data_IF_438802193191
#
_entry.id   IF_438802193191
#
_cell.length_a   1.000
_cell.length_b   1.000
_cell.length_c   1.000
_cell.angle_alpha   90.00
_cell.angle_beta   90.00
_cell.angle_gamma   90.00
#
_symmetry.space_group_name_H-M   'P 1'
#
loop_
_entity.id
_entity.type
_entity.pdbx_description
1 polymer ?
#
# COMPACT_ATOMS: atom_id res chain seq x y z
N UNK A 1 -22.32 -48.57 31.58
CA UNK A 1 -21.05 -47.86 31.36
C UNK A 1 -21.22 -47.04 30.16
N UNK A 2 -21.65 -45.77 31.09
CA UNK A 2 -21.85 -44.73 30.25
C UNK A 2 -20.91 -43.75 29.40
N UNK A 3 -20.66 -44.18 27.71
CA UNK A 3 -19.37 -43.35 26.99
C UNK A 3 -19.76 -41.69 26.63
N UNK A 4 -18.82 -41.03 27.38
CA UNK A 4 -18.83 -39.57 27.02
C UNK A 4 -18.01 -39.51 25.76
N UNK A 5 -18.59 -39.12 24.57
CA UNK A 5 -18.20 -38.59 23.69
C UNK A 5 -17.72 -36.91 23.96
N UNK A 6 -16.46 -36.99 24.11
CA UNK A 6 -15.56 -35.65 24.10
C UNK A 6 -15.63 -35.38 22.63
N UNK A 7 -16.13 -34.29 22.89
CA UNK A 7 -16.07 -33.35 21.61
C UNK A 7 -14.69 -32.65 21.54
N UNK A 8 -13.70 -32.75 21.07
CA UNK A 8 -12.58 -31.98 20.91
C UNK A 8 -13.83 -30.80 19.76
N UNK A 9 -13.70 -29.46 20.51
CA UNK A 9 -13.78 -28.34 20.05
C UNK A 9 -12.13 -27.93 19.35
N UNK A 10 -11.43 -27.80 17.89
CA UNK A 10 -10.91 -27.82 17.27
C UNK A 10 -10.80 -26.20 17.20
N UNK A 11 -10.99 -25.32 18.10
CA UNK A 11 -10.14 -24.29 18.03
C UNK A 11 -9.05 -23.48 16.92
N UNK A 12 -9.55 -24.02 15.93
CA UNK A 12 -8.34 -23.43 14.78
C UNK A 12 -8.02 -21.84 14.70
N UNK A 13 -6.30 -21.72 15.47
CA UNK A 13 -5.82 -20.20 15.36
C UNK A 13 -6.56 -19.44 14.82
N UNK A 14 -7.27 -18.64 14.30
CA UNK A 14 -7.22 -17.47 13.23
C UNK A 14 -6.12 -17.07 12.86
N UNK A 15 -5.76 -17.47 11.36
CA UNK A 15 -4.33 -17.27 11.02
C UNK A 15 -4.49 -15.89 10.17
N UNK A 16 -4.38 -14.96 11.47
CA UNK A 16 -4.42 -13.21 10.89
C UNK A 16 -3.43 -12.92 9.65
N UNK A 17 -3.74 -13.04 8.44
CA UNK A 17 -3.13 -13.30 7.30
C UNK A 17 -2.43 -12.11 6.95
N UNK A 18 -0.76 -12.22 7.12
CA UNK A 18 -0.12 -10.62 7.04
C UNK A 18 0.30 -10.79 5.16
N UNK A 19 -0.18 -9.55 4.47
CA UNK A 19 0.36 -9.45 3.48
C UNK A 19 1.83 -9.00 3.55
N UNK A 20 2.57 -9.21 2.86
CA UNK A 20 3.82 -8.65 2.54
C UNK A 20 4.14 -8.20 1.46
N UNK A 21 4.35 -6.97 1.43
CA UNK A 21 4.64 -6.18 0.80
C UNK A 21 6.25 -6.05 0.48
N UNK A 22 6.70 -6.20 -0.20
CA UNK A 22 8.50 -6.08 -0.65
C UNK A 22 8.83 -4.77 -1.47
N UNK A 23 10.59 -4.84 -1.40
CA UNK A 23 10.57 -3.71 -2.18
C UNK A 23 10.36 -3.99 -4.28
N UNK A 24 10.01 -3.20 -4.65
CA UNK A 24 9.60 -3.79 -6.20
C UNK A 24 10.75 -3.96 -6.83
N UNK A 25 10.93 -4.95 -7.83
CA UNK A 25 12.06 -5.81 -8.27
C UNK A 25 11.38 -5.14 -9.61
N UNK A 26 10.38 -4.79 -10.07
CA UNK A 26 9.95 -4.36 -11.16
C UNK A 26 9.45 -2.90 -11.64
N UNK A 27 9.58 -1.72 -10.15
CA UNK A 27 9.12 -0.17 -10.60
C UNK A 27 10.48 0.42 -9.39
N UNK A 28 10.53 1.08 -10.27
CA UNK A 28 11.71 2.68 -9.55
C UNK A 28 11.41 3.53 -9.40
N UNK A 29 12.15 4.45 -9.11
CA UNK A 29 11.61 6.02 -8.53
C UNK A 29 12.77 6.74 -8.82
N UNK A 30 12.86 7.78 -9.85
CA UNK A 30 14.03 8.83 -9.85
C UNK A 30 15.01 8.90 -8.33
N UNK A 31 16.47 9.11 -8.50
CA UNK A 31 16.98 9.02 -7.56
C UNK A 31 17.09 10.67 -6.43
N UNK A 32 16.73 10.44 -6.02
CA UNK A 32 16.30 11.55 -4.67
C UNK A 32 17.13 12.41 -4.36
N UNK A 33 18.75 11.48 -4.05
CA UNK A 33 20.17 12.75 -3.94
C UNK A 33 20.50 13.22 -4.92
N UNK A 34 20.00 12.91 -6.37
CA UNK A 34 19.88 14.38 -7.58
C UNK A 34 19.36 15.74 -7.08
N UNK A 35 17.73 14.99 -6.41
CA UNK A 35 17.06 15.86 -5.89
C UNK A 35 17.00 17.13 -5.00
N UNK A 36 17.89 16.90 -4.24
CA UNK A 36 18.81 17.71 -3.25
C UNK A 36 20.04 18.40 -3.79
N UNK A 37 20.52 18.68 -4.69
CA UNK A 37 21.68 19.04 -5.32
C UNK A 37 21.55 20.87 -5.54
N UNK A 38 22.83 22.04 -5.52
CA UNK A 38 22.39 22.90 -5.80
C UNK A 38 21.84 22.90 -7.51
N UNK A 39 22.69 22.18 -8.22
CA UNK A 39 22.50 21.95 -9.77
C UNK A 39 20.71 21.66 -10.00
N UNK A 40 19.76 20.68 -9.36
CA UNK A 40 18.66 20.81 -9.37
C UNK A 40 17.70 22.44 -9.11
N UNK A 41 18.13 22.80 -7.80
CA UNK A 41 17.59 24.14 -8.02
C UNK A 41 18.27 25.52 -8.82
N UNK A 42 18.98 25.22 -9.59
CA UNK A 42 19.73 26.27 -10.49
C UNK A 42 18.58 26.12 -12.04
N UNK A 43 18.05 25.16 -12.26
CA UNK A 43 17.08 25.15 -13.38
C UNK A 43 15.54 25.28 -13.41
N UNK A 44 15.55 24.82 -11.94
CA UNK A 44 14.25 24.98 -11.80
C UNK A 44 13.52 26.51 -10.71
N UNK A 45 13.16 27.30 -11.67
CA UNK A 45 13.00 29.26 -11.72
C UNK A 45 12.32 29.42 -10.56
N UNK A 46 12.01 28.63 -9.62
CA UNK A 46 10.95 29.23 -8.48
C UNK A 46 11.24 27.99 -7.69
N UNK A 47 11.20 28.44 -6.08
CA UNK A 47 11.49 27.84 -4.77
C UNK A 47 9.87 27.23 -4.53
N UNK A 48 9.12 27.39 -5.63
CA UNK A 48 7.63 27.14 -5.04
C UNK A 48 7.08 26.10 -5.78
N UNK A 49 7.85 25.30 -6.67
CA UNK A 49 8.10 24.21 -8.05
C UNK A 49 7.99 23.03 -7.52
N UNK A 50 7.37 22.03 -6.85
CA UNK A 50 6.91 21.15 -6.49
C UNK A 50 8.07 19.97 -6.78
N UNK A 51 9.19 19.02 -6.37
CA UNK A 51 9.65 18.26 -6.61
C UNK A 51 9.00 17.26 -7.15
N UNK A 52 9.38 16.39 -8.42
CA UNK A 52 8.37 16.10 -9.17
C UNK A 52 9.42 14.14 -8.88
N UNK A 53 8.97 13.31 -8.57
CA UNK A 53 9.27 11.80 -8.46
C UNK A 53 8.17 10.94 -9.51
N UNK A 54 8.93 10.97 -10.40
CA UNK A 54 8.39 9.67 -11.38
C UNK A 54 8.72 8.27 -10.83
N UNK A 55 7.41 7.50 -10.81
CA UNK A 55 7.43 5.65 -10.42
C UNK A 55 7.89 5.44 -12.11
N UNK A 56 8.81 4.69 -12.28
CA UNK A 56 8.67 4.28 -13.28
C UNK A 56 9.03 2.65 -13.44
N UNK A 57 8.11 2.16 -14.63
CA UNK A 57 8.54 0.31 -14.82
C UNK A 57 9.36 0.38 -15.54
N UNK A 58 10.92 -0.23 -14.61
CA UNK A 58 12.21 -0.56 -14.93
C UNK A 58 12.32 -0.91 -16.36
N UNK A 59 11.67 -1.90 -16.80
CA UNK A 59 11.81 -3.22 -18.32
C UNK A 59 11.48 -2.41 -19.42
N UNK A 60 10.60 -1.31 -18.81
CA UNK A 60 9.91 -0.34 -20.29
C UNK A 60 10.72 1.42 -20.07
N UNK A 61 11.26 1.70 -18.97
CA UNK A 61 11.05 3.19 -19.03
C UNK A 61 9.78 4.15 -18.51
N UNK A 62 8.39 3.48 -18.55
CA UNK A 62 7.18 4.02 -18.72
C UNK A 62 7.12 4.61 -17.37
N UNK A 63 7.16 5.92 -17.45
CA UNK A 63 6.11 6.80 -16.01
C UNK A 63 4.90 6.42 -15.98
N UNK A 64 4.72 5.32 -14.36
CA UNK A 64 3.67 5.15 -14.24
C UNK A 64 2.49 5.52 -13.78
N UNK A 65 3.21 6.84 -12.39
CA UNK A 65 2.93 7.53 -11.78
C UNK A 65 3.53 8.73 -11.53
N UNK A 66 3.48 9.92 -11.02
CA UNK A 66 4.17 11.11 -10.43
C UNK A 66 3.73 11.76 -9.17
N UNK A 67 4.08 12.09 -8.06
CA UNK A 67 4.31 12.46 -7.23
C UNK A 67 4.79 14.25 -7.11
N UNK A 68 3.68 14.95 -6.42
CA UNK A 68 4.30 16.37 -6.39
C UNK A 68 4.82 16.44 -4.76
N UNK A 69 5.92 16.98 -4.79
CA UNK A 69 6.90 16.94 -3.54
C UNK A 69 6.61 18.40 -3.60
N UNK A 70 5.96 19.21 -2.29
CA UNK A 70 5.91 20.55 -2.12
C UNK A 70 6.81 21.11 -0.72
N UNK A 71 7.25 20.24 0.04
CA UNK A 71 8.33 20.14 0.74
C UNK A 71 9.42 19.91 0.70
N UNK A 72 10.38 20.02 -0.14
CA UNK A 72 11.77 19.12 0.39
C UNK A 72 12.46 19.26 0.75
N UNK A 73 12.28 20.40 1.85
CA UNK A 73 13.06 20.59 3.13
C UNK A 73 12.41 19.48 4.26
N UNK A 74 11.48 19.13 4.15
CA UNK A 74 11.06 18.38 5.59
C UNK A 74 10.99 16.72 4.82
N UNK A 75 10.79 16.47 3.28
CA UNK A 75 10.21 15.48 2.71
C UNK A 75 11.62 14.05 3.07
N UNK A 76 11.47 12.79 3.41
CA UNK A 76 12.50 12.05 3.41
C UNK A 76 12.63 11.34 2.89
N UNK A 77 11.77 10.32 1.77
CA UNK A 77 11.78 9.38 1.55
C UNK A 77 10.86 9.38 0.03
N UNK A 78 10.70 8.45 -0.53
CA UNK A 78 9.53 7.26 -1.60
C UNK A 78 10.06 5.87 -1.12
N UNK A 79 9.10 5.21 -1.21
CA UNK A 79 9.54 3.56 -1.23
C UNK A 79 8.09 2.99 -2.04
N UNK A 80 8.86 2.44 -2.97
CA UNK A 80 7.79 1.28 -4.00
C UNK A 80 7.89 -0.28 -3.77
N UNK A 81 7.05 -0.51 -2.91
CA UNK A 81 6.72 -2.07 -2.39
C UNK A 81 5.67 -3.00 -3.65
N UNK A 82 5.62 -4.29 -3.79
CA UNK A 82 5.15 -5.29 -4.35
C UNK A 82 4.57 -6.06 -3.99
N UNK A 83 3.27 -6.44 -3.87
CA UNK A 83 3.07 -8.07 -3.87
C UNK A 83 2.30 -8.67 -4.93
N UNK A 84 2.28 -10.18 -5.04
CA UNK A 84 2.09 -10.79 -5.73
C UNK A 84 0.19 -10.42 -5.57
N UNK A 85 -1.09 -10.63 -6.09
CA UNK A 85 -2.42 -11.05 -5.78
C UNK A 85 -2.87 -11.97 -6.48
N UNK A 86 -3.40 -13.52 -6.01
CA UNK A 86 -4.31 -14.61 -6.32
C UNK A 86 -4.99 -13.98 -6.12
N UNK A 87 -6.38 -14.98 -7.15
CA UNK A 87 -7.41 -14.75 -7.33
C UNK A 87 -8.28 -13.49 -7.47
N UNK A 88 -7.56 -12.48 -7.69
CA UNK A 88 -8.21 -11.42 -8.11
C UNK A 88 -8.22 -11.17 -9.42
N UNK A 89 -9.58 -11.17 -10.39
CA UNK A 89 -10.35 -11.21 -12.00
C UNK A 89 -9.09 -9.86 -12.56
N UNK A 90 -8.59 -9.76 -13.47
CA UNK A 90 -7.31 -9.23 -14.23
C UNK A 90 -6.39 -8.24 -12.79
N UNK A 91 -5.80 -8.95 -12.20
CA UNK A 91 -5.15 -8.35 -11.38
C UNK A 91 -3.77 -9.10 -11.77
N UNK A 92 -2.75 -8.26 -11.38
CA UNK A 92 -1.51 -9.63 -11.25
C UNK A 92 -0.79 -8.89 -10.04
N UNK A 93 -0.66 -8.02 -9.49
CA UNK A 93 -0.09 -7.95 -8.18
C UNK A 93 -0.60 -6.40 -7.46
N UNK A 94 -0.55 -6.39 -6.53
CA UNK A 94 -0.55 -4.59 -5.76
C UNK A 94 0.82 -4.40 -5.63
N UNK A 95 0.62 -2.99 -5.85
CA UNK A 95 1.83 -1.48 -6.13
C UNK A 95 1.62 -0.60 -5.09
N UNK A 96 2.61 -0.47 -3.99
CA UNK A 96 2.09 0.38 -2.74
C UNK A 96 3.70 1.42 -3.05
N UNK A 97 2.76 2.54 -3.41
CA UNK A 97 3.42 3.86 -3.27
C UNK A 97 3.45 4.54 -2.09
N UNK A 98 4.35 4.75 -1.39
CA UNK A 98 4.66 5.55 -0.31
C UNK A 98 5.50 6.61 0.09
N UNK A 99 5.29 7.83 0.40
CA UNK A 99 6.24 9.23 0.63
C UNK A 99 6.09 9.81 1.80
N UNK A 100 7.04 10.32 2.83
CA UNK A 100 6.51 10.73 3.82
C UNK A 100 7.10 12.46 4.24
N UNK A 101 7.02 13.21 4.51
CA UNK A 101 7.52 14.10 5.16
C UNK A 101 8.09 14.11 6.74
N UNK A 102 9.44 14.51 7.46
CA UNK A 102 9.64 13.85 8.69
C UNK A 102 9.78 15.36 9.91
N UNK A 103 9.34 15.50 10.86
CA UNK A 103 9.00 15.86 11.71
C UNK A 103 9.90 15.50 12.91
N UNK A 104 9.42 15.87 14.26
CA UNK A 104 9.19 14.81 15.45
C UNK A 104 8.41 13.63 15.08
N UNK A 105 7.04 13.43 14.60
CA UNK A 105 6.25 12.70 13.71
C UNK A 105 6.62 12.47 12.33
N UNK A 106 6.50 11.66 11.39
CA UNK A 106 6.54 11.54 10.08
C UNK A 106 4.87 11.22 9.83
N UNK A 107 4.42 12.48 8.91
CA UNK A 107 3.57 11.97 8.09
C UNK A 107 3.09 11.42 6.45
N UNK A 108 3.18 10.31 6.55
CA UNK A 108 3.43 9.47 5.63
C UNK A 108 1.65 9.56 4.75
N UNK A 109 2.27 9.36 3.29
CA UNK A 109 0.98 9.18 2.37
C UNK A 109 1.40 8.13 1.44
N UNK A 110 0.33 7.30 1.84
CA UNK A 110 0.22 6.13 0.75
C UNK A 110 -0.58 5.15 -0.30
N UNK A 111 -0.30 5.13 -1.11
CA UNK A 111 -1.55 4.82 -2.58
C UNK A 111 -0.65 3.29 -2.81
N UNK A 112 -2.33 2.73 -2.63
CA UNK A 112 -2.04 0.91 -3.06
C UNK A 112 -2.53 1.34 -4.59
N UNK A 113 -1.96 0.72 -5.35
CA UNK A 113 -2.32 0.62 -7.00
C UNK A 113 -2.47 -1.13 -7.26
N UNK A 114 -3.52 -1.47 -7.87
CA UNK A 114 -3.85 -2.38 -8.51
C UNK A 114 -3.53 -2.78 -9.86
N UNK A 115 -2.46 -3.84 -10.17
CA UNK A 115 -1.85 -3.79 -11.13
C UNK A 115 -2.88 -4.91 -12.08
N UNK A 116 -2.85 -4.17 -13.14
CA UNK A 116 -3.99 -5.42 -14.22
C UNK A 116 -2.94 -6.30 -14.66
N UNK A 117 -3.54 -7.62 -15.35
CA UNK A 117 -2.79 -8.29 -15.94
C UNK A 117 -2.22 -7.48 -17.50
N UNK A 118 -2.79 -6.17 -17.52
CA UNK A 118 -2.62 -5.84 -18.75
C UNK A 118 -1.67 -4.15 -18.67
N UNK A 119 -1.03 -4.04 -17.82
CA UNK A 119 0.01 -3.59 -16.44
C UNK A 119 -0.87 -2.07 -16.83
N UNK A 120 -1.48 -1.71 -16.77
CA UNK A 120 -2.69 -0.81 -16.47
C UNK A 120 -2.63 -0.54 -14.62
N UNK A 121 -2.62 0.64 -13.96
CA UNK A 121 -2.41 0.56 -12.53
C UNK A 121 -4.00 1.40 -12.37
N UNK A 122 -4.57 1.37 -11.16
CA UNK A 122 -5.90 1.50 -10.66
C UNK A 122 -5.55 2.13 -9.13
N UNK A 123 -5.73 3.08 -9.00
CA UNK A 123 -5.40 3.50 -7.67
C UNK A 123 -6.77 2.89 -6.74
N UNK A 124 -6.61 2.70 -5.29
CA UNK A 124 -7.17 2.74 -4.38
C UNK A 124 -7.20 3.95 -3.48
N UNK A 125 -7.93 4.37 -3.28
CA UNK A 125 -7.94 5.58 -2.30
C UNK A 125 -6.84 5.70 -1.62
N UNK A 126 -6.23 7.11 -1.20
CA UNK A 126 -5.09 7.44 -0.72
C UNK A 126 -5.17 7.27 0.72
N UNK A 127 -4.35 6.70 1.55
CA UNK A 127 -4.17 6.71 3.01
C UNK A 127 -2.93 7.84 3.57
N UNK A 128 -3.58 8.58 4.59
CA UNK A 128 -2.37 9.29 5.10
C UNK A 128 -2.61 9.25 6.69
N UNK A 129 -1.67 8.71 7.12
CA UNK A 129 -0.84 8.45 8.56
C UNK A 129 0.32 9.01 9.42
N UNK A 130 0.28 9.14 10.57
CA UNK A 130 1.51 10.14 11.19
C UNK A 130 1.85 8.47 12.50
N UNK A 131 3.34 8.85 11.96
CA UNK A 131 4.27 8.00 12.50
C UNK A 131 5.02 8.76 14.05
N UNK A 132 5.08 8.44 14.98
CA UNK A 132 6.11 8.74 15.92
C UNK A 132 7.15 7.82 16.47
N UNK A 133 6.38 7.13 17.21
CA UNK A 133 7.30 5.61 17.37
C UNK A 133 6.63 4.25 17.22
N UNK A 134 7.53 3.10 16.78
CA UNK A 134 7.04 1.89 16.80
C UNK A 134 6.71 1.37 17.66
N UNK A 135 5.55 0.51 17.99
CA UNK A 135 4.75 0.08 16.41
C UNK A 135 3.59 0.43 16.66
N UNK A 136 2.83 0.70 15.23
CA UNK A 136 1.97 1.85 15.25
C UNK A 136 0.42 1.26 14.72
N UNK A 137 -0.32 1.11 14.99
CA UNK A 137 -1.91 1.28 14.57
C UNK A 137 -1.83 1.73 13.21
N UNK A 138 -2.10 1.23 11.69
CA UNK A 138 -2.10 2.01 10.44
C UNK A 138 -2.73 1.57 9.69
N UNK A 139 -3.72 2.52 8.72
CA UNK A 139 -4.43 1.89 7.83
C UNK A 139 -3.42 1.10 6.79
N UNK A 140 -4.69 -0.31 6.20
CA UNK A 140 -3.85 -0.59 4.95
C UNK A 140 -5.36 -1.42 4.18
N UNK A 141 -5.21 -1.95 3.06
CA UNK A 141 -5.39 -2.57 2.17
C UNK A 141 -5.14 -3.70 2.36
N UNK A 142 -6.87 -4.63 2.40
CA UNK A 142 -6.23 -6.31 2.23
C UNK A 142 -6.97 -6.71 1.73
N UNK A 143 -6.41 -7.81 0.75
CA UNK A 143 -6.62 -8.54 -0.48
C UNK A 143 -6.72 -9.48 -0.10
N UNK A 144 -8.38 -10.21 0.35
CA UNK A 144 -8.48 -11.82 0.89
C UNK A 144 -8.55 -12.64 -0.35
N UNK A 145 -8.52 -14.04 -0.42
CA UNK A 145 -8.73 -14.93 -1.35
C UNK A 145 -9.96 -14.90 -1.67
N UNK A 146 -10.58 -14.11 -2.87
CA UNK A 146 -12.26 -13.59 -3.18
C UNK A 146 -13.03 -15.15 -3.42
N UNK A 147 -13.94 -15.48 -2.58
CA UNK A 147 -15.07 -16.39 -2.53
C UNK A 147 -15.75 -16.10 -3.95
N UNK A 148 -16.19 -14.93 -4.29
CA UNK A 148 -16.99 -14.48 -6.02
C UNK A 148 -15.66 -13.93 -6.64
N UNK A 149 -16.00 -15.04 -7.72
CA UNK A 149 -15.33 -14.71 -9.10
C UNK A 149 -15.85 -13.62 -9.60
N UNK A 150 -16.92 -12.95 -9.85
CA UNK A 150 -17.45 -12.11 -10.52
C UNK A 150 -17.33 -10.33 -9.57
N UNK A 151 -17.32 -10.66 -8.20
CA UNK A 151 -17.38 -9.47 -7.46
C UNK A 151 -16.19 -10.14 -6.24
N UNK A 152 -15.30 -9.09 -6.04
CA UNK A 152 -14.55 -8.88 -5.08
C UNK A 152 -14.15 -8.08 -4.22
N UNK A 153 -14.37 -8.41 -3.16
CA UNK A 153 -13.97 -7.54 -2.25
C UNK A 153 -12.28 -7.54 -1.47
N UNK A 154 -12.05 -5.74 -1.11
CA UNK A 154 -10.96 -5.53 -1.11
C UNK A 154 -11.45 -4.38 0.38
N UNK A 155 -10.45 -4.68 0.84
CA UNK A 155 -10.95 -4.01 2.50
C UNK A 155 -9.77 -3.38 3.19
N UNK A 156 -10.11 -1.92 2.87
CA UNK A 156 -9.64 -0.91 4.00
C UNK A 156 -9.60 -1.51 5.58
N UNK A 157 -8.79 -1.33 6.40
CA UNK A 157 -8.43 -2.00 7.57
C UNK A 157 -7.70 -1.13 8.16
N UNK A 158 -7.85 -1.18 9.61
CA UNK A 158 -6.89 -0.57 10.51
C UNK A 158 -6.04 -1.79 11.12
N UNK A 159 -5.02 -2.07 10.53
CA UNK A 159 -3.97 -3.06 11.71
C UNK A 159 -2.98 -2.43 13.09
N UNK A 160 -3.11 -3.31 13.86
CA UNK A 160 -2.67 -3.43 14.99
C UNK A 160 -1.75 -4.21 15.16
N UNK A 161 -0.26 -4.01 15.67
CA UNK A 161 0.86 -4.26 15.70
C UNK A 161 1.57 -4.53 17.06
N UNK A 162 2.08 -5.98 17.22
CA UNK A 162 2.62 -6.38 18.65
C UNK A 162 4.08 -5.49 18.75
N UNK A 163 4.61 -5.24 19.59
CA UNK A 163 6.02 -4.73 19.88
C UNK A 163 7.58 -5.19 18.93
N UNK A 164 7.03 -6.15 18.54
CA UNK A 164 7.73 -6.63 17.20
C UNK A 164 7.60 -6.19 15.88
N UNK A 165 6.51 -5.82 15.51
CA UNK A 165 6.02 -5.02 14.55
C UNK A 165 4.23 -6.29 13.66
N UNK A 166 4.56 -7.10 14.30
CA UNK A 166 3.70 -8.42 14.13
C UNK A 166 2.22 -8.20 14.06
N UNK A 167 1.44 -8.59 13.23
CA UNK A 167 0.04 -7.98 12.65
C UNK A 167 -0.78 -9.16 13.66
N UNK A 168 -1.57 -8.62 14.49
CA UNK A 168 -2.24 -9.37 15.72
C UNK A 168 -3.71 -9.31 15.48
N UNK A 169 -4.12 -8.14 15.23
CA UNK A 169 -5.84 -7.74 14.62
C UNK A 169 -5.56 -6.31 13.92
N UNK A 170 -6.75 -7.26 12.85
CA UNK A 170 -7.36 -5.80 12.26
C UNK A 170 -8.87 -5.38 12.39
N UNK A 171 -8.89 -4.28 12.09
CA UNK A 171 -10.56 -3.92 12.03
C UNK A 171 -11.20 -3.44 10.43
N UNK A 172 -12.14 -3.51 9.85
CA UNK A 172 -12.40 -3.55 9.01
C UNK A 172 -13.08 -1.87 9.24
N UNK A 173 -12.43 -1.03 8.16
CA UNK A 173 -13.34 0.54 8.12
C UNK A 173 -14.16 0.60 6.88
N UNK A 174 -13.52 0.40 5.62
CA UNK A 174 -14.41 0.63 4.59
C UNK A 174 -14.09 -1.07 3.73
N UNK A 175 -15.35 -1.13 2.50
CA UNK A 175 -15.14 -2.25 1.68
C UNK A 175 -15.64 -1.87 0.39
N UNK A 176 -14.60 -1.96 -0.64
CA UNK A 176 -14.63 -2.15 -2.13
C UNK A 176 -15.01 -2.95 -2.60
N UNK A 177 -15.31 -3.02 -3.47
CA UNK A 177 -15.89 -4.06 -4.60
C UNK A 177 -14.85 -3.99 -6.07
N UNK A 178 -14.72 -5.10 -5.95
CA UNK A 178 -13.66 -4.81 -7.72
C UNK A 178 -14.23 -6.09 -9.11
N UNK A 179 -15.23 -6.11 -10.01
CA UNK A 179 -15.38 -6.52 -10.91
C UNK A 179 -14.68 -7.36 -11.75
N UNK A 180 -13.20 -6.41 -12.13
CA UNK A 180 -12.33 -6.72 -13.07
C UNK A 180 -11.81 -5.58 -14.19
N UNK A 181 -12.40 -4.35 -13.60
CA UNK A 181 -12.55 -3.00 -14.19
C UNK A 181 -12.38 -1.95 -13.48
N UNK A 182 -13.38 -1.92 -12.57
CA UNK A 182 -13.40 -0.69 -11.37
C UNK A 182 -13.81 -1.07 -9.99
N UNK A 183 -13.26 -0.10 -8.83
CA UNK A 183 -13.56 0.11 -8.19
C UNK A 183 -14.77 0.88 -7.26
N UNK A 184 -15.87 0.34 -6.63
CA UNK A 184 -16.43 0.49 -5.87
C UNK A 184 -16.66 0.98 -4.63
N UNK A 185 -16.56 1.85 -3.69
CA UNK A 185 -17.23 1.79 -2.18
C UNK A 185 -18.63 0.56 -1.85
N UNK A 186 -18.53 -0.10 -1.41
CA UNK A 186 -19.65 -0.72 -0.62
C UNK A 186 -20.11 0.15 0.13
N UNK A 187 -21.50 0.60 -0.28
CA UNK A 187 -22.43 1.26 0.82
C UNK A 187 -23.39 -0.51 1.33
N UNK A 188 -23.31 0.08 3.10
CA UNK A 188 -23.83 -0.42 3.92
C UNK A 188 -25.74 -0.46 3.70
#
# INVERSE_FOLDING_TARGET
>A
MKNYLILISLIFPFQVFSQQFEESINYSFNDIELLRTPEYFSVHDSIRDPLIIGITEKSTGEVKEEIEIYSAESFCGVWVKEMKVSGYKNIKSAVRVSYDYCGCCSEVYETTYLVTKKGKWIPLPEVIYHTCDYPEEKPAFHFDDPTDPVVQEIQKVTEYRNDQGDLYKSKTLETYLWNGKFIVKKED
#
